data_IF_165990037217
#
_entry.id   IF_165990037217
#
_cell.length_a   1.000
_cell.length_b   1.000
_cell.length_c   1.000
_cell.angle_alpha   90.00
_cell.angle_beta   90.00
_cell.angle_gamma   90.00
#
_symmetry.space_group_name_H-M   'P 1'
#
loop_
_entity.id
_entity.type
_entity.pdbx_description
1 polymer ?
#
# COMPACT_ATOMS: atom_id res chain seq x y z
N UNK A 1 3.78 -13.01 -1.07
CA UNK A 1 4.21 -12.68 -0.52
C UNK A 1 4.01 -12.24 0.96
N UNK A 2 4.01 -12.74 1.87
CA UNK A 2 3.50 -12.55 3.56
C UNK A 2 4.08 -10.81 3.96
N UNK A 3 3.04 -9.95 3.48
CA UNK A 3 3.17 -8.39 3.31
C UNK A 3 3.02 -7.78 5.10
N UNK A 4 2.73 -9.16 6.31
CA UNK A 4 2.18 -8.13 7.22
C UNK A 4 1.09 -7.39 6.80
N UNK A 5 0.90 -6.42 7.58
CA UNK A 5 -0.03 -5.55 7.84
C UNK A 5 0.26 -4.05 6.55
N UNK A 6 1.73 -4.34 5.78
CA UNK A 6 1.51 -3.08 4.85
C UNK A 6 0.86 -2.88 3.32
N UNK A 7 0.59 -4.24 2.94
CA UNK A 7 -0.16 -4.41 1.67
C UNK A 7 -1.41 -4.76 2.04
N UNK A 8 -2.95 -4.67 2.42
CA UNK A 8 -3.85 -5.05 2.55
C UNK A 8 -5.31 -4.77 1.37
N UNK A 9 -6.30 -5.51 1.56
CA UNK A 9 -7.54 -5.40 0.45
C UNK A 9 -8.27 -4.73 1.58
N UNK A 10 -8.27 -3.08 2.27
CA UNK A 10 -8.79 -2.71 3.10
C UNK A 10 -8.30 -1.12 3.30
N UNK A 11 -8.57 -0.45 4.22
CA UNK A 11 -8.09 0.91 4.22
C UNK A 11 -6.85 0.62 4.86
N UNK A 12 -5.95 1.20 3.94
CA UNK A 12 -4.04 1.45 4.15
C UNK A 12 -4.26 2.44 5.32
N UNK A 13 -3.41 2.25 6.33
CA UNK A 13 -3.20 3.47 7.85
C UNK A 13 -2.09 3.86 7.18
N UNK A 14 -1.96 5.02 7.46
CA UNK A 14 -0.54 5.67 7.76
C UNK A 14 -0.54 6.56 7.99
N UNK A 15 -1.42 6.87 9.53
CA UNK A 15 -2.10 8.02 10.64
C UNK A 15 -1.29 7.51 11.98
N UNK A 16 -1.21 5.97 12.01
CA UNK A 16 -0.58 5.58 13.04
C UNK A 16 1.11 6.36 13.82
N UNK A 17 0.74 5.93 15.32
CA UNK A 17 2.13 6.91 15.86
C UNK A 17 3.81 5.93 15.56
N UNK A 18 4.32 7.12 14.90
CA UNK A 18 5.65 6.62 13.98
C UNK A 18 5.44 6.41 12.74
N UNK A 19 4.37 6.61 12.22
CA UNK A 19 3.94 6.29 11.12
C UNK A 19 4.76 7.46 10.27
N UNK A 20 5.43 6.88 9.04
CA UNK A 20 6.21 8.08 7.90
C UNK A 20 6.07 7.53 6.45
N UNK A 21 4.78 8.38 6.31
CA UNK A 21 4.28 8.66 5.10
C UNK A 21 5.12 8.46 3.84
N UNK A 22 6.60 9.56 3.82
CA UNK A 22 7.24 9.32 2.85
C UNK A 22 7.44 8.14 2.52
N UNK A 23 8.39 7.39 3.86
CA UNK A 23 9.00 5.91 4.08
C UNK A 23 7.68 4.88 3.13
N UNK A 24 6.28 5.01 3.74
CA UNK A 24 5.91 4.09 3.73
C UNK A 24 5.27 4.15 1.68
N UNK A 25 5.84 5.76 1.10
CA UNK A 25 5.26 5.59 -0.16
C UNK A 25 6.53 4.93 -1.22
N UNK A 26 7.63 5.14 -0.37
CA UNK A 26 8.88 4.83 -1.48
C UNK A 26 8.47 3.13 -0.77
N UNK A 27 7.98 2.68 0.02
CA UNK A 27 8.11 1.70 0.12
C UNK A 27 7.00 0.55 -1.13
N UNK A 28 5.76 1.11 -0.84
CA UNK A 28 4.83 1.14 -2.21
C UNK A 28 5.45 0.94 -3.62
N UNK A 29 6.50 1.95 -3.91
CA UNK A 29 7.00 2.30 -4.98
C UNK A 29 7.22 0.95 -5.21
N UNK A 30 8.46 0.97 -4.37
CA UNK A 30 9.69 -0.40 -4.37
C UNK A 30 8.93 -2.18 -4.50
N UNK A 31 7.40 -1.99 -3.96
CA UNK A 31 6.81 -2.94 -3.64
C UNK A 31 6.11 -3.59 -5.09
N UNK A 32 5.40 -2.22 -5.69
CA UNK A 32 4.64 -2.52 -7.14
C UNK A 32 6.05 -3.05 -7.98
N UNK A 33 6.78 -2.73 -8.09
CA UNK A 33 8.21 -3.74 -9.14
C UNK A 33 8.01 -5.37 -8.16
N UNK A 34 7.92 -5.47 -7.40
CA UNK A 34 7.98 -6.95 -7.27
C UNK A 34 6.74 -8.03 -8.25
N UNK A 35 7.36 -9.53 -8.50
CA UNK A 35 6.62 -9.79 -9.13
C UNK A 35 6.03 -11.27 -7.72
N UNK A 36 4.88 -10.12 -7.76
CA UNK A 36 3.78 -11.04 -6.39
C UNK A 36 2.36 -11.32 -6.84
N UNK A 37 2.41 -12.85 -6.89
CA UNK A 37 1.42 -13.75 -7.36
C UNK A 37 0.03 -13.55 -6.59
N UNK A 38 0.22 -14.01 -5.02
CA UNK A 38 -0.88 -13.96 -4.32
C UNK A 38 -0.11 -13.21 -2.55
N UNK A 39 -1.00 -11.86 -2.38
CA UNK A 39 -0.31 -11.42 -1.46
C UNK A 39 -1.56 -12.64 0.18
N UNK A 40 -0.95 -12.81 1.41
CA UNK A 40 -1.35 -12.86 2.45
C UNK A 40 -1.54 -11.99 3.27
N UNK A 41 -2.45 -11.14 3.79
CA UNK A 41 -2.53 -9.89 4.15
C UNK A 41 -2.61 -10.17 6.20
N UNK A 42 -2.17 -9.70 6.71
CA UNK A 42 -3.00 -9.96 8.44
C UNK A 42 -4.01 -10.21 8.94
N UNK A 43 -4.59 -9.06 8.18
CA UNK A 43 -6.08 -8.75 7.92
C UNK A 43 -6.48 -9.31 6.42
N UNK A 44 -7.77 -9.78 6.55
CA UNK A 44 -8.75 -10.36 5.15
C UNK A 44 -8.50 -11.17 4.26
N UNK A 45 -9.25 -11.40 3.69
CA UNK A 45 -8.62 -12.95 1.96
C UNK A 45 -7.03 -12.54 1.35
N UNK A 46 -6.63 -13.49 0.77
CA UNK A 46 -5.52 -13.24 0.22
C UNK A 46 -6.42 -12.48 -1.10
N UNK A 47 -5.22 -11.65 -1.88
CA UNK A 47 -5.60 -11.45 -3.19
C UNK A 47 -4.49 -11.41 -3.82
N UNK A 48 -4.84 -12.01 -5.19
CA UNK A 48 -3.76 -11.82 -6.24
C UNK A 48 -3.51 -10.34 -7.21
N UNK A 49 -1.93 -10.77 -7.72
CA UNK A 49 -1.22 -9.60 -8.36
C UNK A 49 -2.11 -8.12 -8.90
N UNK A 50 -3.37 -8.64 -9.74
CA UNK A 50 -4.14 -7.78 -10.31
C UNK A 50 -4.88 -6.56 -9.51
N UNK A 51 -5.12 -7.24 -7.93
CA UNK A 51 -5.56 -6.14 -6.81
C UNK A 51 -4.15 -5.73 -5.99
N UNK A 52 -3.50 -6.48 -6.09
CA UNK A 52 -2.06 -5.92 -5.32
C UNK A 52 -2.00 -4.51 -5.71
N UNK A 53 -1.65 -4.66 -7.24
CA UNK A 53 -0.74 -3.56 -8.23
C UNK A 53 -2.13 -2.07 -7.80
N UNK A 54 -3.41 -2.55 -7.78
CA UNK A 54 -4.58 -1.99 -7.78
C UNK A 54 -4.47 -0.83 -6.42
N UNK A 55 -4.57 -1.54 -5.26
CA UNK A 55 -4.00 -1.16 -4.12
C UNK A 55 -2.89 0.08 -3.88
N UNK A 56 -1.40 -0.41 -4.54
CA UNK A 56 -0.89 0.58 -4.55
C UNK A 56 -1.35 1.89 -5.09
N UNK A 57 -1.34 1.80 -6.46
CA UNK A 57 -1.30 2.69 -7.61
C UNK A 57 -2.62 3.51 -7.09
N UNK A 58 -3.18 3.48 -6.70
CA UNK A 58 -4.64 3.54 -5.85
C UNK A 58 -4.37 4.69 -4.76
N UNK A 59 -3.22 3.90 -3.68
CA UNK A 59 -3.02 4.98 -2.69
C UNK A 59 -1.80 6.09 -3.20
N UNK A 60 -0.48 5.84 -3.92
CA UNK A 60 0.20 6.26 -4.49
C UNK A 60 -0.33 7.63 -5.78
N UNK A 61 -1.42 7.58 -6.13
CA UNK A 61 -2.10 8.41 -6.75
C UNK A 61 -3.08 9.46 -5.67
N UNK A 62 -3.83 9.31 -5.30
CA UNK A 62 -4.40 9.90 -3.99
C UNK A 62 -3.74 10.72 -3.40
N UNK A 63 -2.17 10.00 -3.09
CA UNK A 63 -0.96 10.91 -1.80
C UNK A 63 0.15 11.46 -3.20
N UNK A 64 0.65 11.07 -4.52
CA UNK A 64 1.19 11.50 -5.20
C UNK A 64 1.07 12.85 -5.73
N UNK A 65 -0.29 13.89 -5.28
CA UNK A 65 -0.57 15.04 -5.50
C UNK A 65 0.29 16.17 -4.94
N UNK A 66 1.07 16.99 -5.57
CA UNK A 66 1.91 17.38 -5.29
C UNK A 66 0.97 19.02 -4.42
N UNK A 67 1.36 19.22 -3.55
CA UNK A 67 0.29 19.71 -2.38
C UNK A 67 -1.21 19.44 -1.92
N UNK A 68 -1.15 18.17 -2.01
CA UNK A 68 -2.71 17.70 -1.75
C UNK A 68 -3.06 17.53 0.38
N UNK A 69 -2.04 18.43 0.88
CA UNK A 69 -2.28 17.68 2.49
C UNK A 69 -3.28 18.79 3.00
N UNK A 70 -4.68 17.94 3.09
CA UNK A 70 -5.91 18.51 4.02
C UNK A 70 -7.08 19.08 2.80
N UNK A 71 -7.44 18.40 2.54
CA UNK A 71 -9.23 18.82 2.40
C UNK A 71 -10.25 18.14 2.98
#
# INVERSE_FOLDING_TARGET
MLSGDIVYDGPLIDDAYHSQVDDYMATLEHLRELDVDVVHGGHFPSFGRTRYRQIIDEYLAQKRKPGCHLA
#
